data_IF_980840612732
#
_entry.id   IF_980840612732
#
_cell.length_a   1.000
_cell.length_b   1.000
_cell.length_c   1.000
_cell.angle_alpha   90.00
_cell.angle_beta   90.00
_cell.angle_gamma   90.00
#
_symmetry.space_group_name_H-M   'P 1'
#
loop_
_entity.id
_entity.type
_entity.pdbx_description
1 polymer ?
#
# COMPACT_ATOMS: atom_id res chain seq x y z
N UNK A 1 -37.93 37.41 42.19
CA UNK A 1 -38.05 36.72 40.30
C UNK A 1 -36.39 35.92 40.08
N UNK A 2 -37.09 34.33 40.46
CA UNK A 2 -36.48 33.26 41.06
C UNK A 2 -36.07 32.57 39.74
N UNK A 3 -35.07 32.29 39.31
CA UNK A 3 -34.02 32.01 37.96
C UNK A 3 -34.92 30.09 37.61
N UNK A 4 -34.73 30.27 36.42
CA UNK A 4 -35.29 28.56 36.39
C UNK A 4 -34.13 27.88 36.32
N UNK A 5 -34.65 26.43 36.70
CA UNK A 5 -33.23 25.40 36.79
C UNK A 5 -32.78 25.19 35.59
N UNK A 6 -31.50 24.83 35.88
CA UNK A 6 -30.96 24.60 34.90
C UNK A 6 -30.82 23.61 33.70
N UNK A 7 -30.89 23.13 32.64
CA UNK A 7 -31.37 21.85 32.04
C UNK A 7 -29.84 21.41 31.83
N UNK A 8 -29.65 20.11 32.13
CA UNK A 8 -28.52 19.18 31.99
C UNK A 8 -28.58 19.07 30.84
N UNK A 9 -27.61 19.75 30.27
CA UNK A 9 -26.81 19.60 28.73
C UNK A 9 -26.64 18.66 27.87
N UNK A 10 -27.21 17.50 28.31
CA UNK A 10 -26.69 16.33 27.27
C UNK A 10 -27.31 16.97 26.00
N UNK A 11 -25.98 17.52 25.53
CA UNK A 11 -25.69 17.80 24.02
C UNK A 11 -26.47 16.12 23.43
N UNK A 12 -27.18 15.68 22.21
CA UNK A 12 -27.23 14.68 22.09
C UNK A 12 -26.22 14.32 20.94
N UNK A 13 -25.61 13.39 20.98
CA UNK A 13 -24.06 13.14 20.09
C UNK A 13 -24.61 13.69 18.84
N UNK A 14 -23.60 14.91 18.41
CA UNK A 14 -23.64 15.15 16.88
C UNK A 14 -24.21 13.83 16.20
N UNK A 15 -25.28 14.09 15.64
CA UNK A 15 -25.49 12.64 14.17
C UNK A 15 -24.82 12.36 13.66
N UNK A 16 -23.97 11.50 13.51
CA UNK A 16 -22.94 10.83 12.50
C UNK A 16 -23.30 11.28 11.28
N UNK A 17 -22.51 12.07 10.38
CA UNK A 17 -22.64 12.46 8.68
C UNK A 17 -23.17 11.27 8.42
N UNK A 18 -24.04 11.61 7.53
CA UNK A 18 -24.62 10.57 6.36
C UNK A 18 -23.21 10.34 5.62
N UNK A 19 -22.49 9.33 5.37
CA UNK A 19 -21.63 9.32 4.70
C UNK A 19 -21.69 7.70 3.84
N UNK A 20 -21.57 7.47 2.24
CA UNK A 20 -21.97 6.38 1.73
C UNK A 20 -20.95 5.53 1.81
N UNK A 21 -20.97 4.07 1.79
CA UNK A 21 -20.19 3.02 1.04
C UNK A 21 -19.01 3.44 0.65
N UNK A 22 -18.89 4.04 -0.32
CA UNK A 22 -17.80 4.57 -1.09
C UNK A 22 -16.80 5.36 -0.49
N UNK A 23 -17.74 6.79 0.20
CA UNK A 23 -16.74 7.12 1.34
C UNK A 23 -16.40 6.81 2.12
N UNK A 24 -16.22 5.62 2.83
CA UNK A 24 -15.88 4.74 3.46
C UNK A 24 -14.93 4.25 3.14
N UNK A 25 -14.92 3.39 1.60
CA UNK A 25 -13.94 2.96 1.60
C UNK A 25 -12.71 4.21 0.93
N UNK A 26 -12.49 5.58 0.43
CA UNK A 26 -11.76 6.66 0.61
C UNK A 26 -11.58 6.62 1.92
N UNK A 27 -12.05 6.77 3.10
CA UNK A 27 -11.36 6.88 4.09
C UNK A 27 -10.48 5.81 4.97
N UNK A 28 -10.97 4.52 4.51
CA UNK A 28 -9.83 3.09 4.91
C UNK A 28 -8.69 3.31 4.17
N UNK A 29 -8.78 3.34 2.58
CA UNK A 29 -7.70 3.78 1.84
C UNK A 29 -6.69 4.87 2.13
N UNK A 30 -7.18 6.05 2.48
CA UNK A 30 -6.64 7.03 3.00
C UNK A 30 -5.36 6.70 4.09
N UNK A 31 -6.26 5.81 4.69
CA UNK A 31 -5.37 5.56 6.45
C UNK A 31 -4.51 4.45 5.79
N UNK A 32 -4.77 3.52 5.34
CA UNK A 32 -3.67 2.61 4.94
C UNK A 32 -2.83 3.16 3.83
N UNK A 33 -3.07 4.32 3.31
CA UNK A 33 -2.10 4.86 2.20
C UNK A 33 -1.38 6.13 2.94
N UNK A 34 -1.77 6.50 3.39
CA UNK A 34 -1.41 7.71 3.98
C UNK A 34 -1.64 9.31 3.22
N UNK A 35 -1.52 9.04 1.99
CA UNK A 35 -1.56 10.04 1.36
C UNK A 35 -1.81 9.03 -0.21
N UNK A 36 -2.78 9.98 -1.09
CA UNK A 36 -3.18 9.76 -2.35
C UNK A 36 -3.51 10.71 -3.32
N UNK A 37 -3.56 10.53 -4.54
CA UNK A 37 -3.70 11.10 -5.41
C UNK A 37 -5.06 11.32 -5.83
N UNK A 38 -6.00 12.48 -6.42
CA UNK A 38 -7.04 11.99 -6.66
C UNK A 38 -7.42 11.01 -8.10
N UNK A 39 -6.66 10.68 -8.74
CA UNK A 39 -6.37 9.73 -9.57
C UNK A 39 -6.45 8.54 -9.11
N UNK A 40 -5.68 8.22 -8.04
CA UNK A 40 -5.84 6.73 -7.61
C UNK A 40 -6.87 6.64 -6.73
N UNK A 41 -7.53 7.57 -6.09
CA UNK A 41 -8.52 7.38 -5.85
C UNK A 41 -10.60 7.18 -6.85
N UNK A 42 -9.57 7.72 -7.86
CA UNK A 42 -10.51 7.04 -8.80
C UNK A 42 -10.71 5.82 -9.20
N UNK A 43 -9.28 5.77 -9.86
CA UNK A 43 -9.23 4.30 -10.05
C UNK A 43 -9.76 3.07 -9.32
N UNK A 44 -9.55 3.27 -8.12
CA UNK A 44 -10.16 2.35 -6.75
C UNK A 44 -11.34 2.41 -6.35
N UNK A 45 -11.54 3.54 -6.05
CA UNK A 45 -13.12 3.75 -5.46
C UNK A 45 -14.60 4.37 -6.13
N UNK A 46 -13.66 5.36 -7.49
CA UNK A 46 -14.84 5.65 -8.45
C UNK A 46 -14.89 5.72 -10.17
N UNK A 47 -14.14 4.28 -10.21
CA UNK A 47 -13.95 4.04 -11.90
C UNK A 47 -15.15 4.53 -12.81
N UNK A 48 -16.34 4.20 -12.38
CA UNK A 48 -17.45 4.50 -12.83
C UNK A 48 -18.05 6.26 -12.69
N UNK A 49 -17.66 6.81 -12.12
CA UNK A 49 -17.78 8.42 -11.47
C UNK A 49 -17.55 9.09 -12.07
N UNK A 50 -17.75 10.41 -12.61
CA UNK A 50 -16.78 11.55 -13.56
C UNK A 50 -16.33 12.07 -12.44
N UNK A 51 -15.23 12.60 -13.08
CA UNK A 51 -14.05 13.69 -12.37
C UNK A 51 -15.01 14.25 -11.23
N UNK A 52 -15.97 15.23 -11.98
CA UNK A 52 -16.75 16.55 -11.59
C UNK A 52 -17.34 15.54 -10.32
N UNK A 53 -18.05 14.26 -10.47
CA UNK A 53 -18.71 13.58 -9.38
C UNK A 53 -17.51 13.49 -8.12
N UNK A 54 -16.78 12.90 -8.64
CA UNK A 54 -15.91 12.02 -7.47
C UNK A 54 -15.18 13.59 -6.35
N UNK A 55 -15.14 14.46 -7.47
CA UNK A 55 -14.82 16.02 -6.65
C UNK A 55 -15.96 16.29 -5.74
N UNK A 56 -17.12 15.87 -6.23
CA UNK A 56 -17.50 16.46 -5.00
C UNK A 56 -18.07 15.41 -3.57
N UNK A 57 -17.89 14.06 -4.29
CA UNK A 57 -17.66 13.30 -3.04
C UNK A 57 -16.55 13.65 -1.61
N UNK A 58 -15.52 14.41 -2.59
CA UNK A 58 -14.39 14.82 -1.87
C UNK A 58 -14.89 15.94 -0.93
N UNK A 59 -15.68 16.94 -1.29
CA UNK A 59 -15.56 18.27 -0.85
C UNK A 59 -17.07 18.11 0.11
N UNK A 60 -17.48 16.99 -0.01
CA UNK A 60 -18.47 16.22 1.48
C UNK A 60 -17.59 15.95 2.51
N UNK A 61 -16.47 15.18 1.73
CA UNK A 61 -15.43 14.42 3.39
C UNK A 61 -14.44 15.84 3.74
N UNK A 62 -14.55 16.62 2.76
CA UNK A 62 -13.85 17.69 3.48
C UNK A 62 -14.15 18.83 3.99
N UNK A 63 -15.49 19.18 3.94
CA UNK A 63 -16.76 19.67 4.86
C UNK A 63 -16.98 19.20 6.10
N UNK A 64 -16.50 17.76 6.47
CA UNK A 64 -16.86 16.98 7.36
C UNK A 64 -15.58 16.94 8.17
N UNK A 65 -14.43 17.73 7.93
CA UNK A 65 -13.10 17.56 7.91
C UNK A 65 -12.57 15.70 8.39
N UNK A 66 -13.36 14.84 7.70
CA UNK A 66 -12.36 13.67 7.56
C UNK A 66 -11.53 13.31 6.97
N UNK A 67 -11.19 14.14 6.11
CA UNK A 67 -9.63 14.40 5.02
C UNK A 67 -9.15 15.24 4.71
N UNK A 68 -8.05 15.75 5.14
CA UNK A 68 -7.61 16.76 4.30
C UNK A 68 -6.90 16.67 3.14
N UNK A 69 -6.71 18.05 2.52
CA UNK A 69 -5.95 17.72 1.29
C UNK A 69 -5.08 18.78 1.20
N UNK A 70 -3.83 18.75 0.09
CA UNK A 70 -2.93 19.87 -0.19
C UNK A 70 -2.30 19.58 -1.68
N UNK A 71 -2.01 20.77 -2.21
CA UNK A 71 -1.48 20.79 -3.40
C UNK A 71 0.16 20.45 -2.95
N UNK A 72 0.86 19.55 -4.38
CA UNK A 72 1.88 19.39 -4.39
C UNK A 72 2.42 19.60 -5.70
N UNK A 73 4.05 20.09 -5.53
CA UNK A 73 4.71 20.35 -6.54
C UNK A 73 5.05 19.15 -6.91
N UNK A 74 5.50 17.82 -7.82
CA UNK A 74 6.08 16.96 -7.87
C UNK A 74 7.21 17.26 -9.32
N UNK A 75 8.40 17.24 -8.48
CA UNK A 75 9.53 17.61 -9.88
C UNK A 75 9.53 16.28 -10.87
N UNK A 76 9.01 17.02 -12.11
CA UNK A 76 8.61 15.98 -12.97
C UNK A 76 10.59 15.50 -12.84
N UNK A 77 10.97 14.67 -12.89
CA UNK A 77 12.22 13.72 -13.64
C UNK A 77 11.91 13.73 -14.45
N UNK A 78 12.75 14.71 -15.37
CA UNK A 78 13.13 14.58 -16.72
C UNK A 78 12.75 13.71 -17.69
N UNK A 79 12.06 13.84 -19.03
CA UNK A 79 11.86 13.40 -20.51
C UNK A 79 12.87 13.87 -21.16
N UNK A 80 13.30 13.12 -22.03
CA UNK A 80 14.38 13.46 -22.86
C UNK A 80 13.25 14.46 -24.32
N UNK A 81 14.35 15.61 -24.74
CA UNK A 81 14.50 16.67 -25.44
C UNK A 81 13.24 16.67 -26.41
N UNK A 82 12.09 17.14 -26.31
CA UNK A 82 11.82 17.52 -27.49
C UNK A 82 9.72 18.20 -27.28
N UNK A 83 9.93 19.19 -26.70
CA UNK A 83 8.89 19.76 -26.87
C UNK A 83 8.54 21.17 -26.45
N UNK A 84 8.50 22.42 -27.06
CA UNK A 84 7.95 23.90 -26.51
C UNK A 84 6.90 23.83 -26.92
N UNK A 85 6.34 24.52 -25.25
CA UNK A 85 5.28 24.56 -25.08
C UNK A 85 4.26 23.99 -24.32
N UNK A 86 4.81 23.75 -22.66
CA UNK A 86 3.90 23.29 -21.86
C UNK A 86 2.87 24.12 -20.94
N UNK A 87 1.59 24.27 -21.45
CA UNK A 87 0.80 25.03 -20.40
C UNK A 87 1.15 24.60 -18.89
N UNK A 88 0.98 25.45 -18.28
CA UNK A 88 1.44 25.52 -16.68
C UNK A 88 0.66 24.34 -16.11
N UNK A 89 0.75 23.06 -15.85
CA UNK A 89 -0.25 21.90 -15.44
C UNK A 89 -0.41 22.39 -14.05
N UNK A 90 -1.42 22.59 -13.49
CA UNK A 90 -1.88 23.08 -12.23
C UNK A 90 -1.29 22.09 -11.26
N UNK A 91 -0.40 22.19 -10.02
CA UNK A 91 -0.02 21.61 -9.03
C UNK A 91 -1.38 20.24 -9.09
N UNK A 92 -1.70 18.55 -8.47
CA UNK A 92 -2.43 18.07 -8.11
C UNK A 92 -2.82 18.12 -6.95
N UNK A 93 -3.73 17.94 -6.48
CA UNK A 93 -4.01 17.35 -4.72
C UNK A 93 -3.85 15.97 -4.70
N UNK A 94 -3.03 15.96 -2.91
CA UNK A 94 -3.39 15.28 -2.70
C UNK A 94 -4.16 15.29 -1.16
N UNK A 95 -4.61 13.93 -0.80
CA UNK A 95 -5.54 13.47 0.23
C UNK A 95 -4.74 12.86 1.03
N UNK A 96 -5.55 12.51 2.40
CA UNK A 96 -5.18 11.97 3.45
C UNK A 96 -5.96 12.21 4.66
N UNK A 97 -5.91 11.11 5.50
CA UNK A 97 -7.12 11.28 6.39
C UNK A 97 -6.77 11.91 7.50
N UNK A 98 -7.96 11.82 8.28
CA UNK A 98 -8.13 13.27 9.91
C UNK A 98 -8.62 12.38 10.71
N UNK A 99 -7.95 12.78 11.89
CA UNK A 99 -8.34 11.91 13.50
C UNK A 99 -9.76 11.56 13.37
N UNK A 100 -10.23 12.66 12.97
CA UNK A 100 -11.96 12.78 13.48
C UNK A 100 -12.04 11.38 12.10
N UNK A 101 -11.67 11.58 10.78
CA UNK A 101 -12.00 10.60 10.06
C UNK A 101 -11.63 9.26 10.69
N UNK A 102 -10.74 8.83 11.34
CA UNK A 102 -10.32 7.53 11.53
C UNK A 102 -11.06 7.10 12.84
N UNK A 103 -11.54 7.80 13.89
CA UNK A 103 -12.24 8.24 15.03
C UNK A 103 -13.89 7.58 14.79
N UNK A 104 -14.30 8.22 13.14
CA UNK A 104 -15.42 7.84 12.50
C UNK A 104 -15.15 6.08 11.64
N UNK A 105 -14.16 5.58 11.54
CA UNK A 105 -14.22 4.49 11.03
C UNK A 105 -14.07 3.23 12.19
N UNK A 106 -13.19 4.08 13.26
CA UNK A 106 -13.53 3.29 14.66
C UNK A 106 -14.88 3.12 14.88
N UNK A 107 -15.56 3.93 14.99
CA UNK A 107 -17.03 4.08 15.41
C UNK A 107 -17.77 3.28 14.48
N UNK A 108 -17.93 3.65 12.95
CA UNK A 108 -18.35 2.40 12.33
C UNK A 108 -18.00 0.87 12.24
N UNK A 109 -17.40 0.71 13.07
CA UNK A 109 -16.60 -0.78 13.31
C UNK A 109 -16.40 -1.39 11.98
N UNK A 110 -15.59 -0.50 11.02
CA UNK A 110 -15.84 -1.19 9.53
C UNK A 110 -14.05 -1.81 9.40
N UNK A 111 -13.11 -1.80 10.39
CA UNK A 111 -11.95 -2.38 10.10
C UNK A 111 -12.02 -3.67 11.19
N UNK A 112 -12.64 -4.90 11.29
CA UNK A 112 -12.57 -5.43 11.69
C UNK A 112 -11.31 -6.29 12.71
N UNK A 113 -9.74 -6.00 11.92
CA UNK A 113 -8.99 -6.36 12.81
C UNK A 113 -8.31 -5.32 13.42
N UNK A 114 -8.34 -4.93 14.81
CA UNK A 114 -7.68 -4.06 16.04
C UNK A 114 -6.06 -3.42 15.22
N UNK A 115 -5.56 -4.33 14.96
CA UNK A 115 -4.46 -4.20 13.88
C UNK A 115 -4.22 -3.20 12.74
N UNK A 116 -5.33 -3.36 12.22
CA UNK A 116 -5.27 -2.66 10.83
C UNK A 116 -6.18 -1.66 11.52
N UNK A 117 -7.00 -1.41 12.17
CA UNK A 117 -7.51 0.23 13.02
C UNK A 117 -6.35 1.16 13.54
N UNK A 118 -5.58 0.13 14.50
CA UNK A 118 -4.41 1.08 15.00
C UNK A 118 -3.42 1.82 13.76
N UNK A 119 -3.38 0.52 12.68
CA UNK A 119 -2.13 1.18 11.69
C UNK A 119 -2.28 2.12 11.08
N UNK A 120 -3.27 2.48 11.15
CA UNK A 120 -4.13 3.77 10.29
C UNK A 120 -3.58 4.75 10.55
N UNK A 121 -2.84 5.56 9.39
CA UNK A 121 -2.21 7.19 9.45
C UNK A 121 -3.44 8.05 9.41
N UNK A 122 -2.96 9.02 10.03
CA UNK A 122 -4.15 10.25 10.17
C UNK A 122 -3.10 11.16 10.21
N UNK A 123 -3.73 12.68 10.23
CA UNK A 123 -3.23 14.02 10.21
C UNK A 123 -3.63 14.84 10.81
N UNK A 124 -3.74 16.04 11.62
CA UNK A 124 -4.46 17.12 11.73
C UNK A 124 -5.03 17.60 10.22
N UNK A 125 -6.27 18.39 10.21
CA UNK A 125 -6.89 18.90 9.07
C UNK A 125 -6.48 20.19 8.73
N UNK A 126 -5.74 20.94 9.68
CA UNK A 126 -5.15 22.58 9.88
C UNK A 126 -4.01 22.68 8.75
N UNK A 127 -3.00 21.92 9.10
CA UNK A 127 -2.25 21.97 8.00
C UNK A 127 -1.36 20.70 7.85
N UNK A 128 -0.95 19.68 7.44
CA UNK A 128 0.36 18.88 7.25
C UNK A 128 1.10 19.09 6.98
N UNK A 129 2.36 19.85 7.50
CA UNK A 129 3.55 20.20 7.14
C UNK A 129 3.98 18.81 6.52
N UNK A 130 4.32 18.63 5.12
CA UNK A 130 4.83 17.82 4.44
C UNK A 130 5.70 18.52 3.53
N UNK A 131 7.00 17.52 4.05
CA UNK A 131 8.17 18.44 3.22
C UNK A 131 8.08 17.69 1.72
N UNK A 132 8.20 18.41 0.61
CA UNK A 132 8.19 17.96 -0.60
C UNK A 132 8.96 16.42 -1.27
N UNK A 133 9.91 16.25 -0.51
CA UNK A 133 11.05 14.85 0.12
C UNK A 133 9.84 13.92 0.24
N UNK A 134 9.72 14.23 1.70
CA UNK A 134 8.21 12.88 2.30
C UNK A 134 7.35 12.97 1.18
N UNK A 135 6.64 13.71 0.93
CA UNK A 135 5.20 13.42 -0.54
C UNK A 135 5.82 12.44 -1.55
N UNK A 136 6.83 12.75 -2.09
CA UNK A 136 7.33 11.97 -3.50
C UNK A 136 7.71 10.65 -3.12
N UNK A 137 8.05 10.56 -1.76
CA UNK A 137 8.29 9.19 -1.28
C UNK A 137 7.06 8.21 -0.79
N UNK A 138 6.36 9.19 -0.41
CA UNK A 138 4.99 8.75 0.29
C UNK A 138 3.97 8.54 -1.21
N UNK A 139 4.00 9.20 -2.45
CA UNK A 139 3.30 8.97 -2.90
C UNK A 139 3.84 7.87 -4.00
N UNK A 140 4.94 7.64 -4.20
CA UNK A 140 5.77 6.18 -4.97
C UNK A 140 5.13 4.88 -3.78
N UNK A 141 5.35 4.86 -2.55
CA UNK A 141 4.89 3.88 -2.27
C UNK A 141 3.55 3.72 -2.05
N UNK A 142 2.49 4.68 -2.06
CA UNK A 142 0.96 4.45 -2.03
C UNK A 142 0.38 4.49 -3.50
N UNK A 143 1.43 5.03 -4.48
CA UNK A 143 1.39 4.89 -5.86
C UNK A 143 1.43 3.31 -6.21
N UNK A 144 2.71 2.59 -6.07
CA UNK A 144 3.01 0.77 -5.81
C UNK A 144 1.93 0.19 -5.18
N UNK A 145 1.67 0.89 -4.08
CA UNK A 145 0.14 -0.65 -3.67
C UNK A 145 -0.74 -0.05 -3.94
N UNK A 146 -1.53 1.34 -4.64
CA UNK A 146 -2.35 1.25 -5.18
C UNK A 146 -2.76 0.85 -6.62
N UNK A 147 -1.21 0.18 -7.62
CA UNK A 147 -1.37 -0.17 -8.65
C UNK A 147 -1.57 -2.17 -8.34
N UNK A 148 -1.04 -2.56 -6.84
CA UNK A 148 -1.02 -3.70 -6.99
C UNK A 148 -2.77 -3.77 -6.35
N UNK A 149 -3.38 -3.03 -5.43
CA UNK A 149 -4.67 -3.28 -5.24
C UNK A 149 -5.60 -3.09 -6.08
N UNK A 150 -5.64 -2.54 -7.10
CA UNK A 150 -6.47 -2.23 -8.34
C UNK A 150 -6.41 -3.63 -9.05
N UNK A 151 -5.01 -4.72 -8.99
CA UNK A 151 -5.29 -5.97 -9.88
C UNK A 151 -6.00 -6.68 -8.57
N UNK A 152 -5.88 -6.68 -7.29
CA UNK A 152 -6.40 -7.64 -6.12
C UNK A 152 -7.95 -7.38 -6.33
N UNK A 153 -8.35 -6.58 -6.48
CA UNK A 153 -9.97 -6.06 -6.27
C UNK A 153 -10.68 -6.37 -7.55
N UNK A 154 -9.87 -7.19 -8.70
CA UNK A 154 -10.15 -7.45 -9.88
C UNK A 154 -9.88 -9.39 -10.00
N UNK A 155 -9.29 -9.52 -9.00
CA UNK A 155 -8.71 -10.99 -8.99
C UNK A 155 -9.64 -11.91 -8.59
N UNK A 156 -9.94 -12.95 -9.21
CA UNK A 156 -10.94 -13.90 -8.31
C UNK A 156 -9.87 -14.75 -7.40
N UNK A 157 -8.78 -14.77 -7.46
CA UNK A 157 -8.37 -15.75 -7.15
C UNK A 157 -7.69 -15.17 -5.41
N UNK A 158 -7.70 -13.58 -5.15
CA UNK A 158 -7.38 -12.63 -4.07
C UNK A 158 -8.67 -12.47 -3.00
N UNK A 159 -8.04 -13.29 -1.90
CA UNK A 159 -9.24 -13.99 -1.21
C UNK A 159 -9.56 -12.78 -0.09
N UNK A 160 -8.33 -12.16 0.25
CA UNK A 160 -8.05 -11.05 1.16
C UNK A 160 -6.94 -9.93 1.23
N UNK A 161 -6.26 -8.86 1.03
CA UNK A 161 -5.20 -8.23 1.46
C UNK A 161 -5.31 -7.32 2.69
N UNK A 162 -4.20 -7.16 3.50
CA UNK A 162 -3.87 -6.53 4.41
C UNK A 162 -2.59 -5.52 3.45
N UNK A 163 -3.12 -4.05 3.98
CA UNK A 163 -1.78 -3.00 3.40
C UNK A 163 -1.64 -2.30 4.22
N UNK A 164 -0.29 -2.23 4.77
CA UNK A 164 -0.32 -0.84 5.76
C UNK A 164 1.41 -0.20 5.52
N UNK A 165 1.33 1.40 4.60
CA UNK A 165 2.13 2.26 5.13
C UNK A 165 3.06 2.13 6.03
N UNK A 166 4.04 2.85 6.23
CA UNK A 166 5.50 2.80 7.44
C UNK A 166 4.78 2.07 8.67
N UNK A 167 4.73 0.27 8.38
CA UNK A 167 4.98 -0.33 9.07
C UNK A 167 5.94 -0.79 9.79
N UNK A 168 5.66 -0.96 10.81
CA UNK A 168 6.75 -1.01 11.84
C UNK A 168 6.72 -2.25 12.54
N UNK A 169 7.51 -3.24 12.34
CA UNK A 169 7.39 -4.86 12.76
C UNK A 169 8.33 -5.29 14.10
N UNK A 170 9.41 -4.13 14.25
CA UNK A 170 9.77 -4.32 15.04
C UNK A 170 10.55 -2.96 15.43
N UNK A 171 10.91 -2.31 17.19
CA UNK A 171 11.61 -0.95 17.18
C UNK A 171 12.82 -1.02 16.34
N UNK A 172 13.34 -1.78 15.40
CA UNK A 172 14.33 -1.81 14.75
C UNK A 172 14.29 -1.55 12.82
N UNK A 173 13.05 -1.56 12.88
CA UNK A 173 12.63 -1.32 11.08
C UNK A 173 11.33 -1.59 10.52
N UNK A 174 11.65 -0.42 10.56
CA UNK A 174 10.12 0.37 9.96
C UNK A 174 10.35 -0.14 8.33
N UNK A 175 9.39 -0.77 7.97
CA UNK A 175 9.02 -0.93 6.37
C UNK A 175 8.24 -0.03 5.99
N UNK A 176 8.85 0.55 4.31
CA UNK A 176 8.05 1.86 3.52
C UNK A 176 6.27 1.39 3.63
N UNK A 177 6.10 0.06 3.23
CA UNK A 177 4.59 -0.47 3.06
C UNK A 177 4.62 -1.88 3.19
N UNK A 178 3.71 -2.43 4.33
CA UNK A 178 3.47 -4.09 4.30
C UNK A 178 2.47 -4.50 2.98
N UNK A 179 2.34 -5.35 2.48
CA UNK A 179 1.42 -5.87 1.72
C UNK A 179 1.03 -7.47 1.83
N UNK A 180 0.27 -8.25 2.01
CA UNK A 180 0.00 -9.65 3.10
C UNK A 180 -0.98 -9.96 1.38
N UNK A 181 -1.33 -10.38 0.93
CA UNK A 181 -2.29 -11.15 0.14
C UNK A 181 -2.21 -12.34 0.27
N UNK A 182 -3.69 -13.29 0.58
CA UNK A 182 -3.99 -14.22 0.32
C UNK A 182 -5.45 -14.93 -0.38
N UNK A 183 -4.37 -15.98 -0.98
CA UNK A 183 -4.67 -16.62 -2.74
C UNK A 183 -5.36 -18.08 -2.23
N UNK A 184 -6.24 -17.82 -2.83
CA UNK A 184 -6.78 -19.36 -3.20
C UNK A 184 -7.14 -19.19 -4.44
N UNK A 185 -6.26 -19.97 -4.98
CA UNK A 185 -5.81 -20.66 -6.62
C UNK A 185 -7.38 -21.76 -7.10
N UNK A 186 -8.11 -22.26 -5.90
CA UNK A 186 -8.70 -23.49 -6.79
C UNK A 186 -10.10 -23.08 -6.47
N UNK A 187 -10.58 -22.06 -5.56
CA UNK A 187 -12.12 -21.65 -5.47
C UNK A 187 -12.05 -19.93 -6.26
N UNK A 188 -12.75 -19.57 -6.93
CA UNK A 188 -12.96 -18.23 -7.18
C UNK A 188 -13.39 -17.11 -6.22
N UNK A 189 -13.29 -16.20 -5.72
CA UNK A 189 -13.55 -15.02 -5.06
C UNK A 189 -15.12 -14.52 -5.82
N UNK A 190 -16.22 -14.66 -4.99
CA UNK A 190 -17.76 -14.41 -5.85
C UNK A 190 -17.31 -12.86 -5.58
N UNK A 191 -17.33 -11.99 -5.02
CA UNK A 191 -17.31 -10.29 -5.40
C UNK A 191 -16.50 -9.45 -5.86
N UNK A 192 -16.48 -9.28 -7.04
CA UNK A 192 -15.33 -8.52 -8.08
C UNK A 192 -15.70 -7.09 -7.45
N UNK A 193 -14.58 -6.43 -8.04
CA UNK A 193 -14.37 -4.85 -7.89
C UNK A 193 -14.56 -4.21 -6.67
N UNK A 194 -14.36 -4.84 -5.29
CA UNK A 194 -14.34 -4.22 -3.95
C UNK A 194 -12.73 -4.73 -3.53
N UNK A 195 -12.17 -3.93 -3.13
CA UNK A 195 -11.15 -4.68 -2.48
C UNK A 195 -11.45 -5.64 -1.07
N UNK A 196 -10.47 -6.80 -1.21
CA UNK A 196 -10.88 -7.66 0.06
C UNK A 196 -10.15 -7.31 0.65
N UNK A 197 -10.66 -6.37 2.10
CA UNK A 197 -9.59 -6.15 3.42
C UNK A 197 -9.82 -7.36 3.90
N UNK A 198 -8.41 -7.45 4.58
CA UNK A 198 -8.36 -8.22 5.80
C UNK A 198 -8.86 -8.11 6.73
N UNK A 199 -10.08 -9.05 7.52
CA UNK A 199 -10.88 -8.55 8.59
C UNK A 199 -10.41 -9.48 9.81
N UNK A 200 -9.04 -9.92 10.05
CA UNK A 200 -8.56 -10.96 10.97
C UNK A 200 -8.98 -12.69 10.97
N UNK A 201 -9.67 -12.71 10.14
CA UNK A 201 -10.14 -14.44 9.79
C UNK A 201 -8.33 -15.30 9.09
N UNK A 202 -8.71 -16.21 10.38
CA UNK A 202 -7.56 -16.95 9.91
C UNK A 202 -7.47 -17.64 8.88
N UNK A 203 -6.13 -18.10 8.13
CA UNK A 203 -5.91 -18.37 7.14
C UNK A 203 -6.44 -19.66 6.82
N UNK A 204 -7.23 -20.16 5.60
CA UNK A 204 -7.93 -21.59 4.94
C UNK A 204 -6.60 -22.70 5.20
N UNK A 205 -6.74 -23.84 4.73
CA UNK A 205 -5.66 -24.55 4.64
C UNK A 205 -5.63 -24.60 3.29
N UNK A 206 -6.23 -24.07 2.35
CA UNK A 206 -6.23 -24.08 0.83
C UNK A 206 -5.95 -22.67 0.45
N UNK A 207 -5.62 -21.96 1.40
CA UNK A 207 -5.07 -20.51 0.52
C UNK A 207 -3.51 -20.34 1.43
N UNK A 208 -2.99 -19.61 0.57
CA UNK A 208 -1.16 -19.19 0.44
C UNK A 208 -1.54 -17.68 0.52
N UNK A 209 -0.64 -17.36 1.39
CA UNK A 209 -0.43 -15.99 1.82
C UNK A 209 1.29 -15.40 1.11
N UNK A 210 1.37 -14.61 0.37
CA UNK A 210 2.30 -13.96 -0.61
C UNK A 210 2.51 -12.23 0.61
N UNK A 211 3.75 -12.54 1.32
CA UNK A 211 3.92 -10.94 2.15
C UNK A 211 4.81 -10.42 1.56
N UNK A 212 4.99 -9.23 1.16
CA UNK A 212 5.73 -7.94 0.83
C UNK A 212 5.82 -7.13 1.84
N UNK A 213 7.30 -7.04 1.60
CA UNK A 213 7.53 -5.75 2.21
C UNK A 213 8.86 -4.65 1.21
N UNK A 214 7.48 -3.44 0.62
CA UNK A 214 7.94 -2.51 -0.18
C UNK A 214 8.84 -1.51 0.80
N UNK A 215 10.33 -1.37 0.12
CA UNK A 215 11.40 0.14 0.27
C UNK A 215 11.48 0.57 -0.49
N UNK A 216 11.13 1.98 -0.64
CA UNK A 216 11.12 2.68 -2.18
C UNK A 216 12.78 3.76 -1.48
N UNK A 217 13.56 3.45 -2.59
CA UNK A 217 14.85 4.81 -2.70
C UNK A 217 14.69 5.44 -3.47
N UNK A 218 14.51 7.34 -3.17
CA UNK A 218 14.10 7.40 -4.15
C UNK A 218 16.05 8.35 -4.78
N UNK A 219 17.09 7.52 -4.78
CA UNK A 219 18.57 7.84 -5.02
C UNK A 219 19.19 8.63 -4.06
N UNK A 220 18.42 9.41 -3.01
CA UNK A 220 18.98 10.03 -1.66
C UNK A 220 19.63 9.47 -0.36
N UNK A 221 19.12 7.89 -0.06
CA UNK A 221 19.53 7.48 1.00
C UNK A 221 21.06 7.17 0.53
N UNK A 222 22.03 7.04 1.83
CA UNK A 222 23.21 6.97 1.69
C UNK A 222 23.05 5.26 1.40
N UNK A 223 24.13 4.75 0.83
CA UNK A 223 24.15 3.10 1.00
C UNK A 223 24.32 2.22 1.90
N UNK A 224 25.41 2.81 3.16
CA UNK A 224 24.94 2.16 4.58
C UNK A 224 23.81 2.40 5.17
N UNK A 225 22.64 3.22 5.02
CA UNK A 225 21.71 3.16 5.85
C UNK A 225 20.86 2.00 4.60
N UNK A 226 21.26 1.61 3.52
CA UNK A 226 20.34 0.53 3.26
C UNK A 226 21.29 -0.72 3.55
N UNK A 227 22.40 -0.45 3.35
CA UNK A 227 23.02 -1.89 4.02
C UNK A 227 22.27 -2.22 5.62
N UNK A 228 21.76 -1.32 6.52
CA UNK A 228 21.22 -1.63 7.64
C UNK A 228 19.74 -2.07 7.10
N UNK A 229 19.39 -2.26 6.43
CA UNK A 229 17.64 -2.26 6.32
C UNK A 229 18.36 -3.91 5.58
N UNK A 230 18.94 -4.28 5.00
CA UNK A 230 19.26 -5.66 4.41
C UNK A 230 19.84 -6.35 5.29
N UNK A 231 20.73 -5.73 6.75
CA UNK A 231 20.78 -6.90 8.09
C UNK A 231 19.56 -6.43 8.92
N UNK A 232 18.81 -5.85 9.02
CA UNK A 232 17.63 -5.56 9.79
C UNK A 232 16.68 -6.82 9.21
N UNK A 233 16.45 -6.74 7.82
CA UNK A 233 16.01 -7.86 7.35
C UNK A 233 16.43 -9.59 7.57
N UNK A 234 17.70 -9.79 7.66
CA UNK A 234 18.36 -10.94 8.03
C UNK A 234 18.28 -11.61 9.39
N UNK A 235 18.34 -10.64 10.21
CA UNK A 235 18.49 -10.94 11.41
C UNK A 235 16.70 -10.71 12.41
N UNK A 236 16.12 -10.31 11.82
CA UNK A 236 14.63 -10.15 12.28
C UNK A 236 13.96 -11.75 11.47
N UNK A 237 14.64 -12.14 10.78
CA UNK A 237 14.46 -13.45 9.80
C UNK A 237 14.87 -14.52 10.57
N UNK A 238 16.12 -14.78 10.98
CA UNK A 238 16.74 -15.49 11.63
C UNK A 238 16.12 -15.81 13.19
N UNK A 239 15.70 -14.20 14.18
CA UNK A 239 15.00 -14.45 14.85
C UNK A 239 13.76 -15.07 15.07
N UNK A 240 12.73 -15.61 13.80
CA UNK A 240 11.69 -15.82 13.59
C UNK A 240 10.41 -14.52 13.76
N UNK A 241 10.85 -13.13 13.73
CA UNK A 241 9.76 -12.29 14.14
C UNK A 241 9.11 -12.13 13.33
N UNK A 242 9.54 -12.42 11.82
CA UNK A 242 8.44 -12.21 10.95
C UNK A 242 7.62 -13.28 10.91
N UNK A 243 7.87 -14.72 11.60
CA UNK A 243 7.15 -15.74 11.72
C UNK A 243 5.98 -15.74 12.71
N UNK A 244 6.45 -14.79 13.76
CA UNK A 244 5.25 -14.60 14.98
C UNK A 244 4.33 -13.59 14.34
N UNK A 245 4.82 -12.53 13.92
CA UNK A 245 3.81 -10.87 13.21
C UNK A 245 3.17 -11.18 12.10
N UNK A 246 3.35 -12.61 11.25
CA UNK A 246 3.22 -12.63 9.88
C UNK A 246 2.78 -13.70 9.63
N UNK A 247 3.32 -15.15 10.17
CA UNK A 247 2.52 -16.58 10.19
C UNK A 247 3.69 -17.17 9.28
N UNK A 248 4.98 -16.33 9.04
CA UNK A 248 5.96 -16.79 7.82
C UNK A 248 7.16 -15.40 7.58
N UNK A 249 7.82 -15.71 6.48
CA UNK A 249 9.04 -14.89 5.91
C UNK A 249 8.44 -14.41 5.02
N UNK A 250 8.76 -12.97 4.86
CA UNK A 250 8.34 -11.54 4.24
C UNK A 250 9.43 -11.40 2.91
N UNK A 251 8.98 -11.03 2.03
CA UNK A 251 9.94 -10.86 0.60
C UNK A 251 10.55 -9.35 0.40
N UNK A 252 11.38 -8.70 0.89
CA UNK A 252 11.53 -7.65 0.33
C UNK A 252 11.78 -7.21 -1.08
N UNK A 253 10.97 -6.31 -1.21
CA UNK A 253 10.68 -5.55 -2.80
C UNK A 253 11.04 -3.86 -2.59
N UNK A 254 12.50 -4.09 -3.11
CA UNK A 254 12.92 -2.53 -3.35
C UNK A 254 12.68 -1.93 -4.53
N UNK A 255 12.20 -0.65 -4.94
CA UNK A 255 12.07 -0.02 -5.97
C UNK A 255 13.18 1.54 -5.99
N UNK A 256 13.72 1.34 -6.76
CA UNK A 256 15.16 1.89 -7.62
C UNK A 256 14.39 3.21 -8.62
N UNK A 257 15.16 4.02 -8.34
CA UNK A 257 15.05 5.21 -9.27
C UNK A 257 15.50 5.08 -10.77
N UNK A 258 16.48 3.98 -10.49
CA UNK A 258 17.56 3.74 -12.39
C UNK A 258 18.08 2.55 -11.87
N UNK A 259 18.60 2.06 -12.92
CA UNK A 259 19.55 0.58 -12.97
C UNK A 259 20.55 0.28 -12.18
N UNK A 260 21.47 1.76 -12.86
CA UNK A 260 22.66 2.24 -12.00
C UNK A 260 22.27 1.79 -10.22
N UNK A 261 21.36 2.34 -10.02
CA UNK A 261 21.23 2.77 -8.47
C UNK A 261 20.73 1.04 -7.79
N UNK A 262 19.66 0.89 -8.79
CA UNK A 262 19.20 -0.74 -8.59
C UNK A 262 20.58 -1.98 -8.45
N UNK A 263 21.55 -1.99 -9.30
CA UNK A 263 22.97 -2.59 -9.15
C UNK A 263 23.58 -2.27 -7.55
N UNK A 264 23.51 -0.81 -7.50
CA UNK A 264 24.41 -0.78 -6.34
C UNK A 264 23.56 -1.29 -4.97
N UNK A 265 22.83 -1.19 -5.23
CA UNK A 265 21.09 -1.85 -3.95
C UNK A 265 21.38 -3.07 -3.70
N UNK A 266 21.77 -3.94 -4.98
CA UNK A 266 21.28 -5.39 -5.20
C UNK A 266 22.70 -5.81 -3.86
N UNK A 267 24.00 -5.20 -4.80
CA UNK A 267 25.38 -5.32 -4.16
C UNK A 267 25.93 -5.23 -2.53
N UNK A 268 24.91 -3.74 -2.22
CA UNK A 268 25.15 -3.73 -0.82
C UNK A 268 24.19 -4.68 0.30
N UNK A 269 22.86 -5.09 -0.33
CA UNK A 269 22.39 -6.25 0.18
C UNK A 269 23.06 -8.09 0.38
N UNK A 270 23.62 -7.91 -0.99
CA UNK A 270 23.89 -9.12 -1.03
C UNK A 270 25.44 -9.39 0.19
N UNK A 271 25.46 -8.41 0.37
CA UNK A 271 27.37 -8.47 1.04
C UNK A 271 26.35 -8.03 2.93
N UNK A 272 25.16 -7.19 3.00
CA UNK A 272 24.28 -7.66 3.95
C UNK A 272 24.33 -9.40 4.53
N UNK A 273 23.87 -9.58 3.53
CA UNK A 273 22.73 -10.76 3.48
C UNK A 273 22.91 -11.59 2.50
N UNK A 274 24.14 -12.83 2.10
CA UNK A 274 24.64 -13.16 1.13
C UNK A 274 23.53 -14.47 0.90
N UNK A 275 22.92 -15.34 1.53
CA UNK A 275 22.20 -16.37 1.29
C UNK A 275 20.91 -15.60 1.72
N UNK A 276 20.63 -14.64 1.31
CA UNK A 276 19.59 -13.59 1.32
C UNK A 276 18.56 -13.65 0.61
N UNK A 277 17.28 -13.14 0.54
CA UNK A 277 16.38 -12.57 -0.55
C UNK A 277 16.08 -11.54 -0.42
N UNK A 278 15.06 -10.81 -1.68
CA UNK A 278 14.50 -10.57 -1.79
C UNK A 278 14.81 -9.60 -3.70
N UNK A 279 13.76 -8.73 -3.66
CA UNK A 279 14.00 -8.32 -5.45
C UNK A 279 13.95 -7.01 -5.18
N UNK A 280 14.24 -6.78 -6.40
CA UNK A 280 14.69 -4.96 -6.76
C UNK A 280 14.03 -5.13 -8.17
N UNK A 281 13.16 -3.57 -8.21
CA UNK A 281 12.64 -3.08 -9.93
C UNK A 281 13.37 -1.83 -9.67
N UNK A 282 13.12 -1.15 -10.85
CA UNK A 282 13.12 0.45 -11.13
C UNK A 282 11.94 0.60 -11.24
N UNK A 283 11.87 1.80 -11.30
CA UNK A 283 10.36 2.35 -11.06
C UNK A 283 9.17 2.56 -12.16
N UNK A 284 9.81 2.43 -13.20
CA UNK A 284 9.33 2.34 -14.63
C UNK A 284 8.86 1.27 -15.24
N UNK A 285 9.45 0.50 -14.64
CA UNK A 285 9.37 -0.87 -15.12
C UNK A 285 8.91 -2.45 -14.09
N UNK A 286 8.26 -1.38 -12.40
CA UNK A 286 7.45 -2.51 -11.48
C UNK A 286 6.01 -2.67 -12.16
N UNK A 287 6.11 -1.65 -12.90
CA UNK A 287 4.51 -1.71 -13.09
C UNK A 287 4.23 -2.22 -14.91
N UNK A 288 3.42 -3.70 -14.67
CA UNK A 288 3.49 -4.38 -16.16
C UNK A 288 2.15 -3.21 -16.98
N UNK A 289 2.64 -3.13 -18.23
CA UNK A 289 1.31 -1.83 -18.69
C UNK A 289 0.55 -2.57 -18.99
N UNK A 290 0.06 -4.28 -19.27
CA UNK A 290 -1.42 -4.65 -19.22
C UNK A 290 -1.66 -5.65 -17.99
N UNK A 291 -0.57 -5.85 -17.32
CA UNK A 291 -0.63 -6.82 -15.94
C UNK A 291 -0.45 -6.33 -14.21
N UNK A 292 -0.04 -5.00 -14.16
CA UNK A 292 -0.06 -4.43 -13.21
C UNK A 292 1.50 -4.81 -12.28
N UNK A 293 1.25 -4.47 -11.22
CA UNK A 293 2.85 -4.49 -10.05
C UNK A 293 2.70 -6.12 -10.16
N UNK A 294 1.92 -7.16 -9.99
CA UNK A 294 2.36 -8.15 -9.43
C UNK A 294 3.27 -9.01 -10.55
N UNK A 295 2.78 -8.37 -11.78
CA UNK A 295 3.81 -9.07 -12.91
C UNK A 295 4.85 -7.70 -13.72
N UNK A 296 5.14 -7.02 -12.34
CA UNK A 296 6.15 -6.08 -12.95
C UNK A 296 7.63 -6.99 -13.14
N UNK A 297 8.73 -6.19 -14.42
CA UNK A 297 10.02 -6.95 -13.74
C UNK A 297 11.19 -6.52 -12.86
N UNK A 298 11.24 -7.33 -11.96
CA UNK A 298 11.48 -7.59 -10.85
C UNK A 298 12.57 -8.75 -11.06
N UNK A 299 13.53 -8.58 -10.36
CA UNK A 299 15.23 -9.04 -10.25
C UNK A 299 15.57 -10.13 -8.51
N UNK A 300 15.92 -10.94 -9.07
CA UNK A 300 16.81 -11.12 -7.63
C UNK A 300 17.90 -10.85 -6.81
N UNK A 301 17.85 -9.69 -5.75
CA UNK A 301 18.86 -8.83 -5.62
C UNK A 301 20.10 -9.85 -5.19
N UNK A 302 20.12 -11.37 -5.69
CA UNK A 302 21.24 -12.01 -4.70
C UNK A 302 21.68 -12.52 -6.26
N UNK A 303 20.89 -13.26 -7.24
CA UNK A 303 21.46 -13.80 -8.40
C UNK A 303 20.88 -12.65 -9.67
N UNK A 304 20.35 -11.65 -9.61
CA UNK A 304 19.77 -10.69 -10.83
C UNK A 304 19.12 -11.73 -12.13
N UNK A 305 17.98 -12.86 -11.54
CA UNK A 305 17.56 -13.82 -12.33
C UNK A 305 16.12 -12.85 -12.23
N UNK A 306 15.73 -13.02 -13.29
CA UNK A 306 14.01 -12.64 -13.38
C UNK A 306 13.06 -13.06 -12.07
N UNK A 307 11.80 -12.35 -11.56
CA UNK A 307 11.49 -12.66 -10.38
C UNK A 307 9.99 -12.86 -10.62
N UNK A 308 8.80 -13.47 -10.13
CA UNK A 308 7.69 -13.23 -10.20
C UNK A 308 7.65 -12.66 -8.17
N UNK A 309 6.41 -11.80 -8.36
CA UNK A 309 5.68 -11.62 -7.12
C UNK A 309 4.97 -12.10 -6.25
N UNK A 310 3.99 -13.23 -7.68
CA UNK A 310 3.08 -14.44 -6.89
C UNK A 310 4.30 -15.94 -7.03
N UNK A 311 5.13 -15.33 -5.87
CA UNK A 311 5.88 -16.47 -5.48
C UNK A 311 5.91 -16.69 -4.16
N UNK A 312 5.60 -17.74 -3.22
CA UNK A 312 5.15 -17.91 -2.38
C UNK A 312 6.79 -18.27 -1.18
N UNK A 313 6.89 -17.60 -0.19
CA UNK A 313 8.20 -18.44 0.65
C UNK A 313 8.02 -19.18 1.68
N UNK A 314 8.47 -20.34 1.90
CA UNK A 314 8.08 -21.49 2.30
C UNK A 314 9.71 -21.60 3.34
N UNK A 315 9.71 -21.22 4.24
CA UNK A 315 10.67 -21.40 5.12
C UNK A 315 10.66 -23.04 5.97
N UNK A 316 11.71 -23.36 5.57
CA UNK A 316 12.02 -25.05 6.53
C UNK A 316 12.25 -24.55 8.09
N UNK A 317 12.30 -25.36 8.94
CA UNK A 317 12.54 -25.27 10.40
C UNK A 317 14.05 -24.75 10.48
N UNK A 318 15.60 -24.96 9.57
CA UNK A 318 16.32 -24.12 10.07
C UNK A 318 16.80 -22.95 9.18
N UNK A 319 15.63 -22.23 8.95
CA UNK A 319 16.14 -20.95 8.30
C UNK A 319 16.30 -20.53 7.18
N UNK A 320 16.43 -21.60 6.19
CA UNK A 320 16.01 -21.74 4.80
C UNK A 320 15.02 -21.32 4.24
N UNK A 321 14.66 -20.27 2.96
CA UNK A 321 13.84 -19.92 2.29
C UNK A 321 13.56 -20.88 0.63
N UNK A 322 12.73 -21.55 0.93
CA UNK A 322 11.76 -22.06 -0.56
C UNK A 322 11.10 -21.04 -1.24
N UNK A 323 11.37 -20.94 -2.42
CA UNK A 323 10.71 -20.30 -3.39
C UNK A 323 9.84 -21.14 -4.15
N UNK A 324 8.48 -20.98 -4.34
CA UNK A 324 7.27 -21.45 -5.08
C UNK A 324 6.60 -20.69 -5.54
N UNK A 325 6.96 -20.47 -6.97
CA UNK A 325 5.84 -19.88 -7.82
C UNK A 325 4.83 -20.71 -7.82
N UNK A 326 3.51 -19.51 -7.87
CA UNK A 326 2.16 -20.03 -7.39
C UNK A 326 1.42 -20.03 -8.86
N UNK A 327 1.72 -18.96 -9.93
CA UNK A 327 1.07 -19.13 -10.89
C UNK A 327 1.63 -18.64 -12.31
N UNK A 328 1.38 -19.47 -13.54
CA UNK A 328 2.18 -18.33 -14.69
C UNK A 328 0.89 -17.20 -15.05
N UNK A 329 1.70 -16.35 -15.97
CA UNK A 329 0.81 -15.27 -16.24
C UNK A 329 -0.39 -15.85 -17.09
N UNK A 330 -0.33 -16.91 -18.07
CA UNK A 330 -0.82 -17.62 -18.76
C UNK A 330 -2.09 -17.89 -18.08
N UNK A 331 -2.27 -18.62 -16.95
CA UNK A 331 -2.88 -19.06 -15.55
C UNK A 331 -3.53 -17.50 -15.45
N UNK A 332 -3.48 -17.07 -14.99
CA UNK A 332 -3.94 -15.84 -13.88
C UNK A 332 -4.24 -14.96 -15.15
N UNK A 333 -4.27 -14.87 -16.57
CA UNK A 333 -5.21 -13.94 -17.41
C UNK A 333 -6.00 -15.03 -17.90
N UNK A 334 -6.36 -16.41 -17.87
CA UNK A 334 -7.37 -17.61 -18.26
C UNK A 334 -8.56 -16.84 -17.14
N UNK A 335 -7.99 -16.92 -15.73
CA UNK A 335 -8.72 -16.81 -14.33
C UNK A 335 -9.64 -15.24 -14.18
N UNK A 336 -8.49 -14.26 -14.89
CA UNK A 336 -9.13 -12.75 -15.23
C UNK A 336 -10.05 -12.30 -16.62
N UNK A 337 -10.22 -13.54 -17.06
CA UNK A 337 -11.00 -13.79 -18.65
C UNK A 337 -12.50 -14.37 -18.23
N UNK A 338 -12.30 -15.58 -17.72
CA UNK A 338 -13.77 -16.30 -17.39
C UNK A 338 -14.79 -15.66 -16.56
N UNK A 339 -14.84 -14.43 -16.65
CA UNK A 339 -16.14 -13.10 -16.03
C UNK A 339 -16.12 -12.00 -16.73
N UNK A 340 -16.02 -11.99 -18.03
CA UNK A 340 -16.04 -11.11 -19.19
C UNK A 340 -17.34 -10.79 -19.23
#
# INVERSE_FOLDING_TARGET
MSSPPGSFGLTPPSALPAIVERQIAVLRLLGRLEVMRSNQLKRLVYPDMSARGMGKQLVTLLGHQLVWRTRVHLEERVRDGSDHRRTPVAPPYVYGLTSAGKALLDTLEVEHDQRSLDGLRAREAGAPVITPNTIAHDLQASWWCSALLLEVQRSPWCHSVFVQVEFTVHPRQRIDALVILRLNLTTPRPDLGRIPWFDGTPRRPDEVELRLALEVDRGTEPLPILLQKAVAYRDLTAGGIYGQAFGGPVLPVVLAPTSRRAGQIAKEWQSAWPDGWGVISVVRACDHPTHGTLWGDYRGMCDGKPFSLLTALVQDGRSRVRFHPLVTLERWRQGMKDEG
#
